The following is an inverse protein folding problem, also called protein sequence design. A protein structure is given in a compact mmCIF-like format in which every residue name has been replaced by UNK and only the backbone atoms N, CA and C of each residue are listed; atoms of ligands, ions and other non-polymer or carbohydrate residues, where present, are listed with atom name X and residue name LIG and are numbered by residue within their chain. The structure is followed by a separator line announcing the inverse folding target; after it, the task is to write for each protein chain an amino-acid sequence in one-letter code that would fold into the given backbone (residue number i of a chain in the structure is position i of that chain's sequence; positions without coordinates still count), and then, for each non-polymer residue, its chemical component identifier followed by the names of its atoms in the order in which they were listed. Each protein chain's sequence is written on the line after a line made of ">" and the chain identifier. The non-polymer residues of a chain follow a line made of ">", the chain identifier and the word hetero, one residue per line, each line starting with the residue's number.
data_IF_984683555578
#
_entry.id   IF_984683555578
#
_cell.length_a   1.000
_cell.length_b   1.000
_cell.length_c   1.000
_cell.angle_alpha   90.00
_cell.angle_beta   90.00
_cell.angle_gamma   90.00
#
_symmetry.space_group_name_H-M   'P 1'
#
loop_
_entity.id
_entity.type
_entity.pdbx_description
1 polymer ?
#
# COMPACT_ATOMS: atom_id res chain seq x y z
N UNK A 1 -1.71 -8.90 19.50
CA UNK A 1 -1.41 -9.06 18.64
C UNK A 1 -2.44 -8.00 17.41
N UNK A 2 -2.07 -8.20 16.55
CA UNK A 2 -2.65 -7.00 15.58
C UNK A 2 -4.40 -7.16 15.62
N UNK A 3 -4.89 -8.92 15.63
CA UNK A 3 -6.31 -8.86 15.61
C UNK A 3 -7.06 -8.60 17.00
N UNK A 4 -6.11 -8.13 18.12
CA UNK A 4 -6.24 -7.28 19.32
C UNK A 4 -7.09 -5.65 19.15
N UNK A 5 -6.19 -5.24 18.00
CA UNK A 5 -6.42 -3.76 17.87
C UNK A 5 -7.64 -3.57 17.16
N UNK A 6 -8.23 -2.10 18.06
CA UNK A 6 -9.79 -2.06 18.06
C UNK A 6 -9.91 -1.04 17.13
N UNK A 7 -9.05 -0.27 16.85
CA UNK A 7 -9.10 0.68 15.96
C UNK A 7 -9.56 0.33 14.21
N UNK A 8 -9.90 0.96 13.65
CA UNK A 8 -10.66 1.23 12.31
C UNK A 8 -10.10 1.83 11.67
N UNK A 9 -9.46 1.41 10.45
CA UNK A 9 -8.64 2.28 9.45
C UNK A 9 -9.49 1.78 8.33
N UNK A 10 -9.54 2.80 7.37
CA UNK A 10 -9.79 3.01 6.24
C UNK A 10 -9.20 2.66 5.09
N UNK A 11 -9.47 1.61 3.86
CA UNK A 11 -8.37 1.36 3.77
C UNK A 11 -8.64 1.68 1.59
N UNK A 12 -7.65 1.76 1.04
CA UNK A 12 -7.99 1.48 -0.31
C UNK A 12 -6.86 0.50 -1.35
N UNK A 13 -7.46 -0.16 -2.29
CA UNK A 13 -6.69 -0.73 -2.80
C UNK A 13 -6.63 0.38 -4.27
N UNK A 14 -5.63 0.76 -4.55
CA UNK A 14 -5.50 1.41 -5.77
C UNK A 14 -4.70 1.06 -7.20
N UNK A 15 -5.81 0.59 -8.05
CA UNK A 15 -5.61 0.31 -9.18
C UNK A 15 -5.72 1.12 -10.16
N UNK A 16 -4.82 1.30 -11.40
CA UNK A 16 -4.97 1.77 -12.40
C UNK A 16 -6.77 2.33 -13.12
N UNK A 17 -7.56 1.15 -12.90
CA UNK A 17 -8.40 0.97 -13.65
C UNK A 17 -10.00 1.30 -12.52
N UNK A 18 -9.57 0.93 -11.42
CA UNK A 18 -10.47 0.87 -10.24
C UNK A 18 -9.71 1.22 -9.22
N UNK A 19 -10.81 2.11 -8.25
CA UNK A 19 -10.14 2.00 -6.91
C UNK A 19 -11.39 1.13 -5.79
N UNK A 20 -10.81 0.68 -4.89
CA UNK A 20 -11.63 -0.32 -4.26
C UNK A 20 -11.35 0.34 -3.00
N UNK A 21 -12.35 0.20 -2.04
CA UNK A 21 -12.63 0.83 -0.29
C UNK A 21 -12.92 0.38 -0.12
N UNK A 22 -12.26 0.29 1.51
CA UNK A 22 -13.08 -0.57 2.69
C UNK A 22 -13.12 -0.20 3.66
N UNK A 23 -13.47 -0.60 5.41
CA UNK A 23 -12.81 -0.45 6.55
C UNK A 23 -12.45 -1.98 6.92
N UNK A 24 -11.53 -1.80 7.86
CA UNK A 24 -10.76 -2.97 8.54
C UNK A 24 -10.83 -2.43 10.15
N UNK A 25 -11.33 -3.69 10.51
CA UNK A 25 -11.13 -3.70 12.41
C UNK A 25 -10.49 -4.67 13.05
N UNK A 26 -9.35 -5.45 13.46
CA UNK A 26 -8.79 -6.25 14.31
C UNK A 26 -8.61 -7.22 12.41
N UNK A 27 -8.09 -7.35 11.77
CA UNK A 27 -7.86 -7.76 10.69
C UNK A 27 -9.04 -8.26 9.77
N UNK A 28 -9.83 -7.76 10.08
CA UNK A 28 -11.10 -7.92 8.96
C UNK A 28 -12.28 -6.92 8.69
N UNK A 29 -12.15 -7.22 7.18
CA UNK A 29 -13.39 -6.24 7.07
C UNK A 29 -14.50 -5.83 7.37
N UNK A 30 -14.89 -4.86 7.86
CA UNK A 30 -16.46 -4.59 8.93
C UNK A 30 -17.42 -4.09 7.96
N UNK A 31 -17.10 -3.34 6.60
CA UNK A 31 -18.20 -2.71 6.01
C UNK A 31 -18.16 -3.57 4.72
N UNK A 32 -18.92 -3.57 3.44
CA UNK A 32 -18.76 -3.82 2.23
C UNK A 32 -18.17 -2.91 1.75
N UNK A 33 -17.19 -3.54 0.87
CA UNK A 33 -16.28 -2.93 -0.21
C UNK A 33 -17.06 -1.58 -1.19
N UNK A 34 -16.41 -0.58 -1.37
CA UNK A 34 -17.19 0.27 -2.42
C UNK A 34 -16.28 0.57 -3.69
N UNK A 35 -16.43 -0.24 -5.22
CA UNK A 35 -16.34 0.03 -6.26
C UNK A 35 -15.94 1.20 -6.92
N UNK A 36 -14.83 2.16 -7.27
CA UNK A 36 -15.28 3.21 -8.00
C UNK A 36 -14.54 2.68 -9.48
N UNK A 37 -14.28 3.51 -10.67
CA UNK A 37 -13.68 3.95 -12.16
C UNK A 37 -12.43 5.11 -11.24
N UNK A 38 -11.16 4.36 -11.12
CA UNK A 38 -10.39 5.38 -10.89
C UNK A 38 -9.98 6.56 -11.59
N UNK A 39 -10.43 7.16 -12.69
CA UNK A 39 -10.69 8.16 -13.28
C UNK A 39 -8.93 8.80 -13.55
N UNK A 40 -8.22 7.80 -13.79
CA UNK A 40 -7.12 8.09 -13.39
C UNK A 40 -6.01 8.77 -13.96
N UNK A 41 -6.77 9.31 -15.49
CA UNK A 41 -5.95 10.39 -16.56
C UNK A 41 -6.32 11.45 -16.53
N UNK A 42 -7.20 11.39 -15.28
CA UNK A 42 -7.51 13.18 -14.92
C UNK A 42 -7.47 13.03 -13.22
N UNK A 43 -7.04 14.50 -13.05
CA UNK A 43 -6.64 14.78 -11.46
C UNK A 43 -7.69 15.22 -11.04
N UNK A 44 -8.52 15.62 -11.08
CA UNK A 44 -9.42 16.77 -10.42
C UNK A 44 -10.80 15.42 -10.25
N UNK A 45 -11.00 14.50 -11.22
CA UNK A 45 -12.03 13.20 -11.05
C UNK A 45 -11.24 12.55 -10.34
N UNK A 46 -10.18 12.26 -10.58
CA UNK A 46 -9.46 11.02 -8.99
C UNK A 46 -9.39 11.49 -8.16
N UNK A 47 -9.07 12.48 -7.72
CA UNK A 47 -9.40 13.40 -6.23
C UNK A 47 -10.77 13.24 -5.75
N UNK A 48 -11.88 13.45 -6.70
CA UNK A 48 -13.15 13.55 -6.85
C UNK A 48 -13.52 12.09 -6.08
N UNK A 49 -13.04 11.15 -6.88
CA UNK A 49 -13.47 9.68 -6.81
C UNK A 49 -12.81 9.23 -5.68
N UNK A 50 -11.55 9.34 -5.18
CA UNK A 50 -11.12 9.32 -3.77
C UNK A 50 -12.25 9.92 -2.57
N UNK A 51 -12.19 10.95 -2.90
CA UNK A 51 -13.26 11.87 -1.48
C UNK A 51 -14.58 10.82 -1.81
N UNK A 52 -15.29 10.99 -2.63
CA UNK A 52 -16.39 9.96 -2.58
C UNK A 52 -16.62 8.79 -1.90
N UNK A 53 -15.39 7.77 -2.48
CA UNK A 53 -15.15 6.64 -2.39
C UNK A 53 -14.66 6.24 -0.49
N UNK A 54 -14.17 7.27 0.25
CA UNK A 54 -13.35 7.29 1.71
C UNK A 54 -15.29 7.74 2.41
N UNK A 55 -15.62 8.98 1.56
CA UNK A 55 -16.80 9.08 2.48
C UNK A 55 -17.86 8.28 2.54
N UNK A 56 -18.26 7.20 1.31
CA UNK A 56 -19.54 5.97 1.33
C UNK A 56 -18.79 5.11 2.50
N UNK A 57 -17.56 5.07 2.79
CA UNK A 57 -16.97 4.18 3.44
C UNK A 57 -17.31 4.35 5.17
N UNK A 58 -16.76 5.97 4.84
CA UNK A 58 -17.33 6.63 6.35
C UNK A 58 -18.97 6.52 7.02
N UNK A 59 -19.84 6.68 5.93
CA UNK A 59 -21.29 6.65 5.97
C UNK A 59 -21.64 5.29 6.76
N UNK A 60 -21.41 4.14 5.92
CA UNK A 60 -21.41 3.12 6.04
C UNK A 60 -20.96 2.91 7.56
N UNK A 61 -19.66 3.27 8.04
CA UNK A 61 -19.56 2.86 9.34
C UNK A 61 -20.21 3.47 10.57
N UNK A 62 -21.53 3.94 10.09
CA UNK A 62 -22.55 5.22 11.16
C UNK A 62 -21.51 5.71 12.08
N UNK A 63 -21.80 5.71 13.41
CA UNK A 63 -21.89 5.99 14.28
C UNK A 63 -20.04 5.94 14.52
N UNK A 64 -19.28 4.76 14.22
CA UNK A 64 -17.96 4.55 14.34
C UNK A 64 -17.10 5.19 13.62
N UNK A 65 -16.30 5.85 14.58
CA UNK A 65 -15.07 6.74 14.19
C UNK A 65 -13.50 5.91 13.48
N UNK A 66 -13.13 6.27 12.45
CA UNK A 66 -11.90 5.46 11.99
C UNK A 66 -10.81 6.53 12.57
N UNK A 67 -9.94 5.84 13.20
CA UNK A 67 -8.48 6.57 13.37
C UNK A 67 -7.88 6.70 12.64
N UNK A 68 -7.48 6.12 11.24
CA UNK A 68 -6.96 6.78 10.07
C UNK A 68 -7.20 6.00 8.83
N UNK A 69 -6.73 6.79 7.90
CA UNK A 69 -6.55 6.23 6.02
C UNK A 69 -5.88 5.19 6.31
N UNK A 70 -5.30 4.69 5.71
CA UNK A 70 -4.35 3.77 5.26
C UNK A 70 -3.71 3.06 4.01
N UNK A 71 -3.74 3.26 3.15
CA UNK A 71 -3.21 2.55 1.91
C UNK A 71 -1.79 2.33 0.98
N UNK A 72 -2.23 1.42 0.18
CA UNK A 72 -0.58 1.47 -0.96
C UNK A 72 -0.73 2.55 -1.89
N UNK A 73 -0.36 2.70 -2.45
CA UNK A 73 -0.04 4.24 -3.64
C UNK A 73 1.54 3.32 -4.01
N UNK A 74 1.56 3.44 -5.64
CA UNK A 74 2.25 3.19 -7.06
C UNK A 74 3.64 4.06 -6.60
N UNK A 75 4.90 3.94 -6.70
CA UNK A 75 5.52 4.78 -6.76
C UNK A 75 6.15 5.45 -8.29
N UNK A 76 6.75 6.66 -8.66
CA UNK A 76 7.29 7.00 -7.53
C UNK A 76 6.62 7.86 -6.10
N UNK A 77 7.34 8.55 -5.45
CA UNK A 77 6.59 8.99 -4.16
C UNK A 77 7.34 9.26 -3.15
N UNK A 78 7.21 10.74 -2.44
CA UNK A 78 7.44 11.14 -1.12
C UNK A 78 7.00 10.57 -0.14
N UNK A 79 6.68 9.13 0.34
CA UNK A 79 5.66 8.08 1.28
C UNK A 79 5.56 9.02 2.46
N UNK A 80 6.68 9.57 2.92
CA UNK A 80 6.56 10.51 4.10
C UNK A 80 5.88 11.41 4.26
N UNK A 81 5.55 12.12 3.28
CA UNK A 81 5.18 13.30 3.30
C UNK A 81 3.63 13.30 2.54
N UNK A 82 3.61 11.72 1.53
CA UNK A 82 2.26 12.03 1.32
C UNK A 82 2.09 12.17 -0.26
N UNK A 83 3.07 12.96 -0.79
CA UNK A 83 3.49 13.20 -1.80
C UNK A 83 3.26 12.17 -3.29
N UNK A 84 2.17 11.78 -3.92
CA UNK A 84 2.48 11.06 -5.26
C UNK A 84 3.07 11.34 -6.58
N UNK A 85 3.72 10.85 -7.23
CA UNK A 85 4.29 11.72 -8.17
C UNK A 85 5.47 11.96 -8.55
N UNK A 86 6.08 12.86 -9.32
CA UNK A 86 7.58 13.02 -9.23
C UNK A 86 8.09 12.13 -10.75
N UNK A 87 7.26 11.42 -10.89
CA UNK A 87 8.28 10.69 -12.44
C UNK A 87 7.23 9.79 -13.28
N UNK A 88 7.40 8.78 -13.67
CA UNK A 88 6.68 7.95 -14.22
C UNK A 88 5.73 7.13 -13.43
N UNK A 89 5.03 7.61 -13.67
CA UNK A 89 3.45 6.36 -13.13
C UNK A 89 2.19 6.47 -13.94
N UNK A 90 2.68 5.18 -15.08
CA UNK A 90 2.03 4.84 -16.08
C UNK A 90 0.61 4.68 -15.56
N UNK A 91 0.25 4.07 -14.12
CA UNK A 91 -1.22 3.63 -13.97
C UNK A 91 -2.13 4.86 -13.00
N UNK A 92 -1.38 6.07 -12.97
CA UNK A 92 -1.60 6.97 -12.53
C UNK A 92 -1.26 8.30 -13.53
N UNK A 93 -0.73 8.35 -14.82
CA UNK A 93 -0.30 9.37 -15.34
C UNK A 93 -1.22 10.98 -15.16
N UNK A 94 -2.04 11.37 -14.23
CA UNK A 94 -2.48 12.61 -14.03
C UNK A 94 -1.75 12.89 -12.53
N UNK A 95 -0.69 11.97 -11.79
CA UNK A 95 -0.32 12.04 -10.97
C UNK A 95 1.45 12.38 -11.27
N UNK A 96 1.61 12.73 -12.24
CA UNK A 96 3.21 12.50 -12.93
C UNK A 96 3.89 13.92 -12.16
N UNK A 97 3.45 14.95 -12.28
CA UNK A 97 3.83 16.24 -11.67
C UNK A 97 4.30 16.34 -10.22
N UNK A 98 3.70 15.56 -9.41
CA UNK A 98 3.77 15.49 -7.87
C UNK A 98 1.98 15.85 -7.57
N UNK A 99 1.65 15.26 -6.44
CA UNK A 99 0.42 15.82 -5.95
C UNK A 99 0.01 15.23 -4.84
N UNK A 100 0.51 16.19 -3.26
CA UNK A 100 0.52 16.06 -1.89
C UNK A 100 -0.91 15.03 -1.65
N UNK A 101 -1.37 14.15 -2.12
CA UNK A 101 -2.35 13.63 -2.12
C UNK A 101 -2.70 13.17 -0.09
N UNK A 102 -2.02 12.81 0.36
CA UNK A 102 -1.81 12.56 2.19
C UNK A 102 -2.42 13.89 2.22
N UNK A 103 -1.29 15.40 2.29
CA UNK A 103 -2.17 16.16 2.86
C UNK A 103 -3.49 16.79 1.99
N UNK A 104 -3.78 16.49 1.57
CA UNK A 104 -5.45 16.80 0.65
C UNK A 104 -5.95 15.70 1.64
N UNK A 105 -6.06 14.69 1.53
CA UNK A 105 -6.85 13.74 2.23
C UNK A 105 -7.16 14.04 3.94
N UNK A 106 -6.06 14.47 4.56
CA UNK A 106 -5.84 15.10 5.93
C UNK A 106 -6.43 15.97 6.00
N UNK A 107 -6.62 17.13 5.39
CA UNK A 107 -7.37 18.40 5.43
C UNK A 107 -8.86 17.98 5.57
N UNK A 108 -8.94 17.39 3.97
CA UNK A 108 -10.69 16.40 3.75
C UNK A 108 -11.25 16.20 5.17
N UNK A 109 -10.73 15.24 5.57
CA UNK A 109 -11.46 14.40 6.56
C UNK A 109 -11.06 14.57 7.69
N UNK A 110 -9.92 15.16 7.95
CA UNK A 110 -10.14 15.60 9.52
C UNK A 110 -9.34 14.13 10.39
N UNK A 111 -8.35 13.18 9.34
CA UNK A 111 -7.44 11.92 10.28
C UNK A 111 -6.38 11.82 9.68
N UNK A 112 -5.51 11.26 10.25
CA UNK A 112 -4.51 11.11 9.89
C UNK A 112 -4.78 9.81 8.37
N UNK A 113 -3.84 10.16 7.90
CA UNK A 113 -3.25 9.28 6.05
C UNK A 113 -1.88 9.23 6.32
N UNK A 114 -1.75 7.80 6.05
CA UNK A 114 -0.53 6.78 5.89
C UNK A 114 -0.63 6.00 4.62
N UNK A 115 0.07 6.62 3.64
CA UNK A 115 0.31 6.33 2.00
C UNK A 115 2.05 5.52 2.23
N UNK A 116 1.80 4.30 1.56
CA UNK A 116 3.15 3.44 1.09
C UNK A 116 3.28 2.67 0.33
N UNK A 117 4.17 2.47 -0.56
CA UNK A 117 4.71 1.46 -1.35
C UNK A 117 3.63 0.51 -1.59
N UNK A 118 3.37 -0.25 -2.54
CA UNK A 118 2.65 -1.49 -2.72
C UNK A 118 3.17 -2.21 -2.18
N UNK A 119 4.47 -2.86 -2.83
CA UNK A 119 5.01 -4.10 -2.41
C UNK A 119 5.69 -3.71 -0.75
N UNK A 120 6.07 -2.72 -0.09
CA UNK A 120 6.46 -2.61 1.21
C UNK A 120 5.38 -2.91 1.72
N UNK A 121 4.10 -2.71 1.37
CA UNK A 121 2.85 -2.61 2.22
C UNK A 121 2.87 -4.38 2.35
N UNK A 122 2.93 -4.92 0.91
CA UNK A 122 2.52 -6.72 0.53
C UNK A 122 3.40 -7.28 1.61
N UNK A 123 4.72 -6.96 1.59
CA UNK A 123 5.80 -7.81 2.68
C UNK A 123 5.53 -7.33 3.94
N UNK A 124 5.27 -6.48 4.44
CA UNK A 124 4.71 -5.90 5.97
C UNK A 124 3.72 -6.97 5.94
N UNK A 125 2.71 -6.59 5.27
CA UNK A 125 1.05 -7.72 5.51
C UNK A 125 1.91 -8.99 5.89
N UNK A 126 2.31 -9.69 4.90
CA UNK A 126 3.00 -11.13 5.24
C UNK A 126 3.52 -11.56 6.50
N UNK A 127 4.68 -10.27 6.74
CA UNK A 127 5.07 -10.14 8.10
C UNK A 127 4.72 -10.34 9.18
N UNK A 128 3.27 -9.54 9.33
CA UNK A 128 2.67 -9.00 10.69
C UNK A 128 1.62 -9.89 10.98
N UNK A 129 0.48 -10.52 9.48
CA UNK A 129 -0.05 -10.94 9.87
C UNK A 129 -0.62 -12.15 9.04
N UNK A 130 0.71 -12.43 7.33
CA UNK A 130 0.41 -13.26 6.84
C UNK A 130 1.31 -14.73 6.85
N UNK A 131 2.02 -15.11 5.81
CA UNK A 131 2.93 -16.36 5.61
C UNK A 131 3.81 -16.37 6.98
N UNK A 132 4.68 -15.03 7.64
CA UNK A 132 5.17 -15.41 8.91
C UNK A 132 5.10 -15.80 9.76
N UNK A 133 3.94 -15.36 10.10
CA UNK A 133 3.32 -15.78 11.47
C UNK A 133 2.89 -16.80 11.19
N UNK A 134 1.89 -17.80 9.98
CA UNK A 134 2.19 -18.86 10.01
C UNK A 134 3.04 -20.21 9.99
N UNK A 135 4.72 -19.81 9.45
CA UNK A 135 5.70 -20.28 9.46
C UNK A 135 6.15 -20.40 11.06
N UNK A 136 5.79 -19.32 11.64
CA UNK A 136 6.33 -19.75 12.89
C UNK A 136 5.84 -20.24 13.85
N UNK A 137 4.61 -20.62 13.51
CA UNK A 137 2.64 -21.17 14.33
C UNK A 137 3.41 -22.95 14.08
N UNK A 138 3.64 -22.73 12.52
CA UNK A 138 4.14 -24.49 11.96
C UNK A 138 5.43 -24.92 13.22
N UNK A 139 6.18 -24.02 13.20
CA UNK A 139 8.07 -24.24 14.01
C UNK A 139 7.13 -24.86 15.47
N UNK A 140 6.64 -23.88 15.79
CA UNK A 140 5.89 -24.43 17.26
C UNK A 140 5.16 -25.20 17.38
N UNK A 141 4.52 -25.46 16.73
CA UNK A 141 3.88 -27.41 16.67
C UNK A 141 4.77 -28.08 16.58
N UNK A 142 5.73 -27.87 15.40
CA UNK A 142 6.29 -29.37 15.93
C UNK A 142 7.86 -28.98 16.47
N UNK A 143 7.58 -28.32 18.04
CA UNK A 143 8.79 -28.44 18.55
C UNK A 143 10.14 -27.29 18.58
N UNK A 144 10.05 -26.81 17.31
CA UNK A 144 11.47 -26.10 17.00
C UNK A 144 11.42 -24.69 17.68
N UNK A 145 12.47 -24.20 18.48
CA UNK A 145 12.69 -23.78 19.19
C UNK A 145 13.07 -21.86 18.29
N UNK A 146 12.82 -22.09 16.96
CA UNK A 146 13.74 -20.99 15.80
C UNK A 146 12.36 -20.08 15.51
N UNK A 147 12.32 -18.96 15.63
CA UNK A 147 11.47 -17.84 15.46
C UNK A 147 11.99 -17.39 14.04
N UNK A 148 11.05 -16.67 13.06
CA UNK A 148 11.57 -15.83 12.12
C UNK A 148 10.79 -14.21 12.42
N UNK A 149 11.53 -13.23 12.36
CA UNK A 149 11.13 -12.22 11.84
C UNK A 149 11.09 -11.23 10.81
N UNK A 150 12.34 -11.69 9.78
CA UNK A 150 12.80 -11.05 8.76
C UNK A 150 12.09 -11.50 7.77
N UNK A 151 11.68 -10.81 6.56
CA UNK A 151 10.81 -11.77 5.03
C UNK A 151 11.08 -10.31 4.12
N UNK A 152 11.76 -11.12 3.07
CA UNK A 152 11.76 -10.23 1.64
C UNK A 152 10.35 -10.63 0.81
N UNK A 153 9.68 -9.55 0.62
CA UNK A 153 8.68 -10.12 -0.36
C UNK A 153 8.83 -9.31 -2.14
N UNK A 154 8.62 -10.12 -2.83
CA UNK A 154 8.58 -9.58 -4.15
C UNK A 154 7.04 -9.69 -4.67
N UNK A 155 6.41 -8.52 -5.50
CA UNK A 155 5.17 -8.75 -6.09
C UNK A 155 5.60 -8.69 -7.74
N UNK A 156 4.70 -9.72 -8.47
CA UNK A 156 5.38 -10.13 -9.71
C UNK A 156 3.76 -9.90 -10.63
N UNK A 157 3.87 -8.32 -11.09
CA UNK A 157 2.16 -7.85 -11.69
C UNK A 157 3.19 -6.97 -12.82
N UNK A 158 2.46 -5.45 -13.18
CA UNK A 158 2.60 -4.79 -14.05
C UNK A 158 4.29 -4.04 -13.79
N UNK A 159 4.53 -4.04 -12.46
CA UNK A 159 5.48 -4.02 -12.38
C UNK A 159 6.55 -4.93 -11.40
N UNK A 160 7.73 -4.84 -11.08
CA UNK A 160 8.52 -5.90 -10.03
C UNK A 160 8.90 -4.85 -9.15
N UNK A 161 8.26 -5.61 -7.22
CA UNK A 161 8.04 -4.98 -6.51
C UNK A 161 9.02 -5.39 -5.59
N UNK A 162 9.53 -4.63 -4.67
CA UNK A 162 10.11 -5.50 -3.62
C UNK A 162 9.97 -4.74 -2.22
N UNK A 163 9.84 -5.55 -0.86
CA UNK A 163 9.27 -5.15 0.18
C UNK A 163 10.34 -5.90 1.22
N UNK A 164 10.98 -5.20 2.35
CA UNK A 164 11.90 -5.95 2.95
C UNK A 164 11.47 -5.74 4.80
N UNK A 165 11.31 -6.34 5.27
CA UNK A 165 11.10 -6.60 7.01
C UNK A 165 11.90 -7.12 7.82
N UNK A 166 12.44 -5.87 8.08
CA UNK A 166 13.59 -6.58 9.59
C UNK A 166 13.12 -6.37 10.86
N UNK A 167 13.25 -7.43 11.50
CA UNK A 167 12.89 -7.35 13.25
C UNK A 167 11.10 -7.10 13.23
N UNK A 168 10.61 -7.58 12.57
CA UNK A 168 9.12 -7.46 12.20
C UNK A 168 8.61 -5.62 11.81
N UNK A 169 9.63 -5.25 11.21
CA UNK A 169 9.63 -3.65 10.86
C UNK A 169 9.66 -3.41 9.75
N UNK A 170 8.79 -2.74 8.81
CA UNK A 170 9.12 -2.53 7.30
C UNK A 170 10.63 -1.52 7.59
N UNK A 171 11.21 -2.04 6.78
CA UNK A 171 12.84 -1.15 6.25
C UNK A 171 12.47 -0.74 4.75
N UNK A 172 12.14 1.07 5.24
CA UNK A 172 12.13 1.62 4.33
C UNK A 172 13.21 1.96 3.41
N UNK A 173 14.31 2.01 3.61
CA UNK A 173 15.63 2.26 3.49
C UNK A 173 15.90 4.03 3.58
N UNK A 174 16.38 4.29 2.81
CA UNK A 174 16.94 6.16 2.92
C UNK A 174 15.36 7.24 2.29
N UNK A 175 15.05 6.16 1.25
CA UNK A 175 13.71 6.65 0.38
C UNK A 175 12.56 6.68 0.54
N UNK A 176 11.86 6.48 1.44
CA UNK A 176 11.01 5.86 1.97
C UNK A 176 10.74 4.30 0.92
N UNK A 177 11.45 3.77 0.36
CA UNK A 177 11.24 2.02 -0.56
C UNK A 177 12.84 1.78 -0.25
N UNK A 178 12.59 0.45 -0.60
CA UNK A 178 13.62 -0.22 -1.00
C UNK A 178 13.77 -0.62 -2.65
N UNK A 179 13.94 0.19 -3.41
CA UNK A 179 13.29 -0.11 -4.83
C UNK A 179 14.63 -0.52 -5.77
N UNK A 180 14.25 -1.55 -6.67
CA UNK A 180 15.47 -2.09 -7.61
C UNK A 180 14.77 -2.26 -9.11
N UNK A 181 13.98 -0.99 -9.52
CA UNK A 181 13.65 -1.13 -10.48
C UNK A 181 14.20 -0.13 -11.42
N UNK A 182 14.78 0.85 -11.18
CA UNK A 182 15.47 1.74 -11.91
C UNK A 182 16.93 1.36 -12.15
N UNK A 183 17.17 0.02 -11.81
CA UNK A 183 18.35 -0.52 -12.26
C UNK A 183 18.90 -0.56 -13.71
N UNK A 184 19.67 -0.18 -14.47
CA UNK A 184 19.95 -0.79 -16.00
C UNK A 184 19.79 -2.34 -16.10
N UNK A 185 19.12 -2.99 -16.86
CA UNK A 185 19.33 -4.21 -16.91
C UNK A 185 20.65 -5.36 -17.41
N UNK A 186 21.21 -5.41 -16.94
CA UNK A 186 22.74 -6.33 -17.28
C UNK A 186 23.09 -6.82 -18.93
N UNK A 187 22.18 -7.16 -19.35
CA UNK A 187 21.91 -8.17 -20.46
C UNK A 187 21.19 -7.71 -21.43
N UNK A 188 20.48 -6.74 -21.43
CA UNK A 188 19.82 -5.94 -22.27
C UNK A 188 19.87 -4.41 -22.17
N UNK A 189 20.41 -3.75 -22.68
CA UNK A 189 20.97 -2.15 -22.72
C UNK A 189 19.45 -1.21 -23.03
N UNK A 190 19.29 -0.14 -22.56
CA UNK A 190 17.94 0.40 -22.72
C UNK A 190 17.01 -0.25 -22.16
N UNK A 191 17.07 -1.35 -21.51
CA UNK A 191 15.82 -1.77 -20.33
C UNK A 191 16.60 -1.52 -18.89
N UNK A 192 15.45 -1.20 -17.81
CA UNK A 192 15.77 -1.29 -16.85
C UNK A 192 15.30 -3.01 -16.04
N UNK A 193 15.48 -3.21 -14.78
CA UNK A 193 15.48 -4.59 -14.24
C UNK A 193 14.26 -4.68 -14.30
N UNK A 194 13.15 -3.59 -13.91
CA UNK A 194 11.42 -3.68 -13.87
C UNK A 194 11.05 -4.31 -15.07
N UNK A 195 11.29 -3.75 -16.06
CA UNK A 195 10.76 -3.79 -17.44
C UNK A 195 11.17 -5.48 -18.24
N UNK A 196 12.41 -5.67 -17.46
CA UNK A 196 12.81 -7.13 -17.77
C UNK A 196 12.39 -8.29 -17.17
N UNK A 197 11.26 -8.08 -16.19
CA UNK A 197 10.49 -9.26 -15.02
C UNK A 197 9.34 -9.40 -14.81
N UNK A 198 8.64 -7.74 -15.37
CA UNK A 198 7.35 -7.21 -15.39
C UNK A 198 6.53 -8.35 -16.23
N UNK A 199 4.92 -8.18 -16.01
CA UNK A 199 4.58 -9.11 -16.78
C UNK A 199 3.44 -8.38 -17.71
#
# INVERSE_FOLDING_TARGET
>A
MYTDDKRIVITLDAGGTNLVFGAMQSGEFIVEPVTLPSQAQNLDLCMQTMVEGFSRIIAALGERKPAAISFAFPGPADYPHGIIGGGYLPNFPSFRDGVALGPFLEEHFGIPVFINNDGDLFAYGEALCGVLPEINARLEAAGSSKRYKNLIGYTFGTGFGIGMVVDNRLNRGDNSCVETFCLPHRNMPGIIVEEGVSV
#
